data_IF_123981965476
#
_entry.id   IF_123981965476
#
_cell.length_a   1.000
_cell.length_b   1.000
_cell.length_c   1.000
_cell.angle_alpha   90.00
_cell.angle_beta   90.00
_cell.angle_gamma   90.00
#
_symmetry.space_group_name_H-M   'P 1'
#
loop_
_entity.id
_entity.type
_entity.pdbx_description
1 polymer ?
#
# COMPACT_ATOMS: atom_id res chain seq x y z
N UNK A 1 -12.90 -10.91 12.32
CA UNK A 1 -11.75 -10.99 12.34
C UNK A 1 -10.84 -10.78 13.82
N UNK A 2 -10.45 -12.04 13.77
CA UNK A 2 -9.29 -11.61 14.84
C UNK A 2 -7.89 -11.88 14.93
N UNK A 3 -7.36 -11.02 15.17
CA UNK A 3 -5.71 -10.47 15.17
C UNK A 3 -5.16 -11.94 15.60
N UNK A 4 -4.13 -12.35 14.70
CA UNK A 4 -3.08 -13.39 15.40
C UNK A 4 -2.54 -13.50 16.30
N UNK A 5 -2.25 -14.28 17.51
CA UNK A 5 -1.49 -14.05 18.69
C UNK A 5 0.16 -13.79 18.81
N UNK A 6 0.35 -14.29 17.46
CA UNK A 6 1.57 -13.84 16.81
C UNK A 6 1.91 -12.90 16.59
N UNK A 7 1.27 -11.85 16.31
CA UNK A 7 1.78 -10.66 15.26
C UNK A 7 1.40 -9.23 16.41
N UNK A 8 2.13 -8.72 16.42
CA UNK A 8 3.05 -7.47 17.06
C UNK A 8 2.49 -6.11 16.09
N UNK A 9 2.53 -5.31 16.70
CA UNK A 9 2.53 -3.65 16.11
C UNK A 9 3.67 -3.50 15.55
N UNK A 10 4.88 -4.19 15.81
CA UNK A 10 6.16 -3.57 15.38
C UNK A 10 6.38 -4.78 14.14
N UNK A 11 5.86 -5.91 14.24
CA UNK A 11 5.84 -6.65 13.01
C UNK A 11 4.93 -6.19 12.10
N UNK A 12 3.88 -5.67 12.30
CA UNK A 12 2.94 -5.34 11.38
C UNK A 12 3.53 -4.11 10.72
N UNK A 13 4.05 -2.72 11.54
CA UNK A 13 4.81 -2.00 10.76
C UNK A 13 5.90 -2.39 9.84
N UNK A 14 6.77 -3.15 10.58
CA UNK A 14 7.79 -3.94 9.78
C UNK A 14 7.18 -4.86 8.16
N UNK A 15 6.50 -5.02 8.17
CA UNK A 15 5.70 -6.16 7.10
C UNK A 15 5.23 -5.14 6.33
N UNK A 16 4.00 -3.97 6.36
CA UNK A 16 3.87 -2.79 5.72
C UNK A 16 4.88 -2.36 4.90
N UNK A 17 5.80 -1.35 5.70
CA UNK A 17 7.27 -1.12 5.00
C UNK A 17 8.06 -1.89 3.88
N UNK A 18 8.13 -3.39 4.54
CA UNK A 18 8.52 -4.26 3.35
C UNK A 18 7.73 -4.54 2.37
N UNK A 19 6.75 -4.14 2.45
CA UNK A 19 5.60 -4.43 1.32
C UNK A 19 5.28 -3.37 0.38
N UNK A 20 5.56 -1.59 0.99
CA UNK A 20 6.00 -0.76 0.25
C UNK A 20 7.40 -0.68 -0.64
N UNK A 21 8.33 -1.10 -0.17
CA UNK A 21 9.42 -1.04 -0.81
C UNK A 21 9.50 -2.13 -2.32
N UNK A 22 9.08 -3.31 -1.66
CA UNK A 22 8.56 -4.12 -2.64
C UNK A 22 7.72 -3.92 -4.26
N UNK A 23 6.90 -2.68 -3.76
CA UNK A 23 6.21 -2.56 -4.91
C UNK A 23 6.71 -0.75 -5.28
N UNK A 24 7.37 -0.42 -4.67
CA UNK A 24 8.46 0.74 -4.73
C UNK A 24 9.44 0.66 -6.07
N UNK A 25 9.97 -1.18 -5.72
CA UNK A 25 11.01 -1.53 -6.34
C UNK A 25 10.26 -1.94 -7.91
N UNK A 26 9.11 -2.51 -8.01
CA UNK A 26 8.54 -2.88 -8.99
C UNK A 26 7.67 -2.00 -9.52
N UNK A 27 7.52 -0.79 -9.20
CA UNK A 27 6.91 0.72 -10.08
C UNK A 27 8.44 0.92 -10.71
N UNK A 28 9.32 0.70 -10.29
CA UNK A 28 10.59 1.49 -10.56
C UNK A 28 11.15 0.87 -11.90
N UNK A 29 11.04 -1.19 -12.18
CA UNK A 29 11.26 -1.74 -12.81
C UNK A 29 10.15 -1.76 -14.23
N UNK A 30 9.05 -1.41 -13.51
CA UNK A 30 7.80 -1.36 -14.65
C UNK A 30 8.40 -0.09 -15.54
N UNK A 31 8.78 1.33 -14.96
CA UNK A 31 8.54 2.31 -15.25
C UNK A 31 9.88 2.50 -16.55
N UNK A 32 11.20 1.39 -16.05
CA UNK A 32 12.61 1.19 -17.12
C UNK A 32 12.27 0.34 -17.86
N UNK A 33 10.76 -0.26 -17.99
CA UNK A 33 10.85 -0.94 -19.39
C UNK A 33 9.40 -0.75 -20.12
N UNK A 34 9.83 -0.53 -21.46
CA UNK A 34 8.99 -0.52 -22.71
C UNK A 34 7.79 -1.36 -22.86
N UNK A 35 7.79 -2.41 -21.98
CA UNK A 35 6.45 -3.32 -22.26
C UNK A 35 5.47 -2.85 -21.48
N UNK A 36 5.77 -1.90 -20.38
CA UNK A 36 5.15 -1.30 -19.36
C UNK A 36 4.23 -0.12 -19.77
N UNK A 37 4.71 0.31 -20.83
CA UNK A 37 4.25 1.21 -21.79
C UNK A 37 3.16 1.19 -23.04
N UNK A 38 1.97 1.41 -22.74
CA UNK A 38 1.10 1.80 -23.87
C UNK A 38 1.85 2.70 -24.96
N UNK A 39 2.16 1.85 -25.96
CA UNK A 39 2.32 2.01 -27.16
C UNK A 39 1.28 2.96 -28.31
N UNK A 40 0.07 2.81 -27.79
CA UNK A 40 -0.69 4.05 -28.35
C UNK A 40 -1.22 5.00 -27.33
N UNK A 41 -1.36 5.17 -26.66
CA UNK A 41 -1.73 6.47 -25.93
C UNK A 41 0.16 6.89 -24.59
N UNK A 42 1.03 6.01 -25.24
CA UNK A 42 1.99 6.67 -24.31
C UNK A 42 2.68 6.30 -22.93
N UNK A 43 1.17 5.84 -22.07
CA UNK A 43 0.90 5.63 -20.51
C UNK A 43 1.75 4.91 -20.19
N UNK A 44 2.31 4.87 -18.96
CA UNK A 44 3.35 3.71 -18.32
C UNK A 44 2.72 3.85 -16.99
N UNK A 45 1.97 2.02 -16.74
CA UNK A 45 2.23 1.78 -15.85
C UNK A 45 2.57 2.26 -14.69
N UNK A 46 4.31 2.29 -14.59
CA UNK A 46 4.78 2.41 -13.66
C UNK A 46 4.94 3.26 -12.96
N UNK A 47 4.40 4.59 -13.81
CA UNK A 47 4.14 5.80 -13.14
C UNK A 47 2.98 5.83 -12.47
N UNK A 48 1.53 5.17 -12.40
CA UNK A 48 0.85 5.21 -11.74
C UNK A 48 0.82 4.18 -10.19
N UNK A 49 1.53 3.40 -10.44
CA UNK A 49 2.16 2.21 -9.35
C UNK A 49 3.10 3.22 -8.51
N UNK A 50 4.36 4.42 -9.11
CA UNK A 50 4.72 4.80 -8.26
C UNK A 50 4.12 6.33 -7.61
N UNK A 51 2.71 6.29 -8.17
CA UNK A 51 2.01 7.30 -8.01
C UNK A 51 1.40 6.94 -6.37
N UNK A 52 1.02 5.36 -6.58
CA UNK A 52 -0.12 5.13 -5.55
C UNK A 52 1.31 4.46 -4.40
N UNK A 53 2.63 4.45 -4.40
CA UNK A 53 3.55 3.84 -3.36
C UNK A 53 3.68 5.54 -2.98
N UNK A 54 3.81 6.94 -3.73
CA UNK A 54 4.13 8.04 -2.61
C UNK A 54 2.79 8.22 -1.60
N UNK A 55 1.33 7.89 -2.36
CA UNK A 55 0.72 8.11 -1.66
C UNK A 55 0.82 7.56 -0.11
N UNK A 56 1.23 6.28 -0.30
CA UNK A 56 1.26 5.16 1.15
C UNK A 56 2.74 5.82 1.97
N UNK A 57 3.53 6.34 1.25
CA UNK A 57 4.32 7.15 1.71
C UNK A 57 4.09 8.26 2.74
N UNK A 58 2.86 8.84 2.36
CA UNK A 58 2.61 9.72 3.16
C UNK A 58 1.50 9.20 4.61
N UNK A 59 1.94 8.07 4.75
CA UNK A 59 0.79 7.20 6.11
C UNK A 59 1.86 7.76 7.39
N UNK A 60 1.32 8.60 7.76
CA UNK A 60 2.25 8.38 9.55
C UNK A 60 2.13 7.47 10.42
N UNK A 61 3.03 6.24 10.59
CA UNK A 61 2.87 5.29 11.32
C UNK A 61 2.92 4.91 12.67
N UNK A 62 3.03 6.51 13.14
CA UNK A 62 3.06 6.61 14.50
C UNK A 62 1.50 6.77 14.84
N UNK A 63 0.72 6.13 15.48
CA UNK A 63 -0.60 6.35 15.82
C UNK A 63 -0.59 6.85 17.15
N UNK A 64 -1.80 7.72 18.16
CA UNK A 64 -1.30 8.05 19.13
C UNK A 64 -1.04 6.96 20.67
N UNK A 65 -0.63 7.39 21.05
CA UNK A 65 0.26 6.35 21.74
C UNK A 65 -0.80 5.04 22.77
N UNK A 66 -1.75 4.81 22.80
CA UNK A 66 -2.77 3.91 23.30
C UNK A 66 -2.89 3.20 22.18
N UNK A 67 -2.68 3.26 20.74
CA UNK A 67 -2.78 2.16 19.46
C UNK A 67 -1.53 1.39 19.10
N UNK A 68 -0.72 2.25 20.04
CA UNK A 68 1.07 1.70 19.88
C UNK A 68 1.14 0.32 19.91
N UNK A 69 0.69 -0.39 21.61
CA UNK A 69 1.19 -1.19 22.14
C UNK A 69 -0.06 -2.28 21.69
N UNK A 70 -0.98 -1.88 21.29
CA UNK A 70 -2.46 -3.07 20.73
C UNK A 70 -2.26 -3.47 19.33
N UNK A 71 -2.04 -4.53 18.87
CA UNK A 71 -1.51 -4.91 17.87
C UNK A 71 -3.11 -4.59 16.77
N UNK A 72 -4.19 -4.89 17.32
CA UNK A 72 -5.33 -5.25 16.46
C UNK A 72 -5.93 -3.72 16.53
N UNK A 73 -5.59 -2.87 17.28
CA UNK A 73 -5.60 -1.41 17.22
C UNK A 73 -4.94 -1.16 15.87
N UNK A 74 -3.52 -1.28 16.17
CA UNK A 74 -3.05 -0.69 15.13
C UNK A 74 -2.95 -1.60 14.08
N UNK A 75 -3.26 -2.39 13.64
CA UNK A 75 -3.73 -3.11 11.43
C UNK A 75 -5.15 -2.85 11.57
N UNK A 76 -6.16 -2.20 12.27
CA UNK A 76 -7.14 -1.65 12.35
C UNK A 76 -7.00 -0.17 11.83
N UNK A 77 -6.14 0.57 12.26
CA UNK A 77 -5.93 1.56 12.12
C UNK A 77 -4.83 1.85 11.12
N UNK A 78 -4.08 0.97 10.65
CA UNK A 78 -3.42 1.04 9.52
C UNK A 78 -4.40 0.92 7.85
N UNK A 79 -5.25 -0.02 8.50
CA UNK A 79 -5.95 -0.70 6.99
C UNK A 79 -7.09 0.85 6.90
N UNK A 80 -7.38 1.58 7.97
CA UNK A 80 -8.28 2.12 7.59
C UNK A 80 -7.54 3.87 6.70
N UNK A 81 -5.96 3.90 7.25
CA UNK A 81 -5.36 4.63 6.14
C UNK A 81 -5.21 4.41 4.90
N UNK A 82 -5.03 3.14 4.91
CA UNK A 82 -4.91 2.37 3.67
C UNK A 82 -6.63 2.98 2.71
N UNK A 83 -6.99 2.08 3.07
CA UNK A 83 -8.93 3.18 2.20
C UNK A 83 -8.59 4.05 2.18
N UNK A 84 -7.83 5.02 2.80
CA UNK A 84 -8.34 6.47 3.11
C UNK A 84 -7.58 6.99 1.72
N UNK A 85 -6.12 6.32 1.74
CA UNK A 85 -5.24 6.28 1.02
C UNK A 85 -5.69 6.02 -0.44
N UNK A 86 -6.58 4.56 -0.65
CA UNK A 86 -6.98 4.23 -2.01
C UNK A 86 -8.22 5.37 -2.24
N UNK A 87 -8.85 5.56 -1.51
CA UNK A 87 -10.48 7.16 -1.97
C UNK A 87 -8.98 7.99 -2.15
N UNK A 88 -8.11 9.30 -1.51
CA UNK A 88 -7.61 10.06 -1.91
C UNK A 88 -6.97 9.95 -3.62
N UNK A 89 -6.02 8.40 -3.45
CA UNK A 89 -5.54 8.20 -5.03
C UNK A 89 -6.76 8.06 -6.28
N UNK A 90 -7.68 7.34 -6.17
CA UNK A 90 -8.35 7.68 -6.73
C UNK A 90 -8.98 9.13 -7.71
N UNK A 91 -9.24 9.68 -6.33
CA UNK A 91 -9.63 10.86 -6.50
C UNK A 91 -8.48 12.19 -7.59
N UNK A 92 -7.75 11.77 -7.36
CA UNK A 92 -6.08 12.65 -6.94
C UNK A 92 -5.68 12.57 -8.42
N UNK A 93 -5.67 11.23 -9.04
CA UNK A 93 -5.16 10.29 -10.26
C UNK A 93 -5.89 9.98 -11.84
N UNK A 94 -5.55 9.98 -12.59
CA UNK A 94 -6.13 9.25 -13.33
C UNK A 94 -5.36 7.64 -13.49
N UNK A 95 -5.79 6.94 -13.19
CA UNK A 95 -4.85 5.32 -13.40
C UNK A 95 -5.90 4.28 -14.34
N UNK A 96 -5.89 4.69 -15.35
CA UNK A 96 -7.05 4.72 -16.27
C UNK A 96 -7.09 2.49 -17.01
N UNK A 97 -5.37 2.10 -16.44
CA UNK A 97 -5.12 0.43 -16.18
C UNK A 97 -5.52 -0.18 -14.96
N UNK A 98 -5.69 0.71 -13.75
CA UNK A 98 -6.23 0.06 -12.34
C UNK A 98 -5.27 -0.46 -11.68
N UNK A 99 -3.70 0.04 -12.57
CA UNK A 99 -2.28 -0.76 -11.80
C UNK A 99 -1.71 0.17 -10.06
N UNK A 100 -2.42 1.40 -10.52
CA UNK A 100 -1.75 1.99 -8.90
C UNK A 100 -2.95 1.97 -7.84
N UNK A 101 -4.28 1.82 -8.56
CA UNK A 101 -5.04 1.35 -6.88
C UNK A 101 -4.85 -0.15 -7.01
N UNK A 102 -4.82 -1.00 -7.79
CA UNK A 102 -4.46 -2.26 -7.59
C UNK A 102 -2.83 -2.38 -6.91
N UNK A 103 -2.17 -1.34 -6.51
CA UNK A 103 -0.86 -1.61 -5.47
C UNK A 103 -1.00 -1.40 -4.60
N UNK A 104 -2.26 -0.31 -4.21
CA UNK A 104 -2.60 -0.65 -2.66
C UNK A 104 -3.11 -1.36 -2.26
N UNK A 105 -4.17 -1.78 -2.94
CA UNK A 105 -5.44 -2.72 -2.50
C UNK A 105 -4.72 -4.22 -2.83
N UNK A 106 -3.54 -4.72 -2.97
CA UNK A 106 -2.41 -5.59 -2.98
C UNK A 106 -2.04 -5.59 -1.51
N UNK A 107 -0.92 -4.32 -1.51
CA UNK A 107 -1.04 -4.00 -0.03
C UNK A 107 -2.05 -4.65 1.21
N UNK A 108 -3.22 -4.02 1.09
CA UNK A 108 -3.97 -3.81 2.09
C UNK A 108 -4.35 -5.37 2.61
N UNK A 109 -4.65 -6.17 1.23
CA UNK A 109 -4.79 -7.56 1.23
C UNK A 109 -3.97 -8.61 2.18
N UNK A 110 -2.36 -8.28 1.45
CA UNK A 110 -1.29 -9.08 2.02
C UNK A 110 -1.29 -8.84 3.58
N UNK A 111 -1.37 -7.28 3.97
CA UNK A 111 -1.80 -7.14 5.01
C UNK A 111 -2.85 -7.72 6.17
N UNK A 112 -3.75 -7.61 5.21
CA UNK A 112 -4.95 -8.58 5.72
C UNK A 112 -4.74 -10.05 6.60
N UNK A 113 -3.77 -10.60 5.72
CA UNK A 113 -3.63 -11.81 5.37
C UNK A 113 -2.40 -12.17 6.50
N UNK A 114 -1.40 -10.90 6.66
CA UNK A 114 -0.45 -10.99 7.79
C UNK A 114 -1.04 -11.21 9.05
N UNK A 115 -1.88 -9.96 9.52
CA UNK A 115 -2.51 -10.02 10.48
C UNK A 115 -3.75 -10.65 11.26
N UNK A 116 -4.06 -10.92 10.66
CA UNK A 116 -5.76 -11.95 10.70
C UNK A 116 -5.81 -13.19 10.45
N UNK A 117 -6.57 -14.45 10.66
CA UNK A 117 -6.21 -15.69 10.46
C UNK A 117 -7.90 -15.55 10.13
#
# INVERSE_FOLDING_TARGET
MVIRDDVSAIQIRAFFESQLAEQEALAMAHLGDSYWTDSYTGHNVGKDELAATRVLRAISLDPAAEGHDDPELYARWLLQHLEDAGHRYRSDHSDPDGYGIATIGMIERNLRKFCYA
#
